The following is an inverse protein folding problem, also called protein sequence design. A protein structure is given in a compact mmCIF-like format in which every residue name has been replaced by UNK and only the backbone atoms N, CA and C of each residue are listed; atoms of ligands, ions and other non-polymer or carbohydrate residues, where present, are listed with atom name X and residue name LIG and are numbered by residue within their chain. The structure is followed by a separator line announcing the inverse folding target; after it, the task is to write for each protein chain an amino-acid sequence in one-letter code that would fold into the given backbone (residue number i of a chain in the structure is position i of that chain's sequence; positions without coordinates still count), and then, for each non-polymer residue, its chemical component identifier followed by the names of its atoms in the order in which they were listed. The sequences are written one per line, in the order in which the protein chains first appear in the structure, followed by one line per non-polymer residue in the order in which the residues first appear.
data_IF_771006632491
#
_entry.id   IF_771006632491
#
_cell.length_a   1.000
_cell.length_b   1.000
_cell.length_c   1.000
_cell.angle_alpha   90.00
_cell.angle_beta   90.00
_cell.angle_gamma   90.00
#
_symmetry.space_group_name_H-M   'P 1'
#
loop_
_entity.id
_entity.type
_entity.pdbx_description
1 polymer ?
#
# COMPACT_ATOMS: atom_id res chain seq x y z
N UNK A 1 -17.40 8.96 5.61
CA UNK A 1 -15.89 8.55 4.83
C UNK A 1 -16.96 7.47 4.16
N UNK A 2 -18.02 6.88 4.28
CA UNK A 2 -18.56 6.05 2.81
C UNK A 2 -19.20 6.08 1.77
N UNK A 3 -19.72 7.58 1.76
CA UNK A 3 -20.75 8.23 0.70
C UNK A 3 -19.94 8.91 -0.48
N UNK A 4 -19.01 9.55 -0.09
CA UNK A 4 -19.15 10.32 -1.12
C UNK A 4 -17.34 9.55 -1.93
N UNK A 5 -17.05 8.17 -0.69
CA UNK A 5 -15.82 7.41 -1.96
C UNK A 5 -16.80 6.66 -2.57
N UNK A 6 -17.87 5.89 -2.30
CA UNK A 6 -18.39 5.02 -2.94
C UNK A 6 -19.30 5.68 -4.40
N UNK A 7 -19.88 7.16 -4.06
CA UNK A 7 -20.30 7.76 -5.25
C UNK A 7 -19.33 7.93 -6.23
N UNK A 8 -18.08 8.35 -6.09
CA UNK A 8 -16.96 8.74 -6.69
C UNK A 8 -16.52 7.36 -7.47
N UNK A 9 -16.85 6.51 -7.05
CA UNK A 9 -15.95 4.99 -7.58
C UNK A 9 -17.06 4.64 -8.27
N UNK A 10 -18.52 4.95 -8.76
CA UNK A 10 -19.91 4.85 -9.42
C UNK A 10 -19.41 5.63 -9.90
N UNK A 11 -19.65 7.22 -9.95
CA UNK A 11 -19.30 7.71 -11.06
C UNK A 11 -17.93 7.39 -11.94
N UNK A 12 -16.76 7.15 -11.06
CA UNK A 12 -15.67 6.66 -12.38
C UNK A 12 -16.04 6.03 -12.80
N UNK A 13 -16.68 4.03 -12.55
CA UNK A 13 -17.49 2.99 -13.34
C UNK A 13 -18.36 3.40 -14.59
N UNK A 14 -19.10 4.74 -13.87
CA UNK A 14 -19.80 5.02 -15.28
C UNK A 14 -19.40 6.00 -16.43
N UNK A 15 -18.79 6.53 -15.99
CA UNK A 15 -17.69 7.20 -17.26
C UNK A 15 -16.94 6.57 -17.78
N UNK A 16 -16.25 5.18 -16.84
CA UNK A 16 -15.20 4.10 -17.68
C UNK A 16 -15.98 3.54 -18.67
N UNK A 17 -17.07 3.13 -18.48
CA UNK A 17 -18.52 2.22 -19.54
C UNK A 17 -19.10 3.15 -20.53
N UNK A 18 -19.17 4.38 -20.14
CA UNK A 18 -19.38 5.49 -21.33
C UNK A 18 -18.19 5.83 -22.48
N UNK A 19 -16.71 5.55 -21.83
CA UNK A 19 -15.30 5.69 -22.65
C UNK A 19 -15.17 4.27 -23.31
N UNK A 20 -15.47 3.25 -23.04
CA UNK A 20 -15.84 1.99 -23.78
C UNK A 20 -16.71 1.83 -24.42
N UNK A 21 -18.07 2.85 -24.71
CA UNK A 21 -18.48 2.55 -25.54
C UNK A 21 -18.45 3.21 -26.79
N UNK A 22 -17.10 4.20 -26.65
CA UNK A 22 -16.96 5.61 -27.50
C UNK A 22 -15.90 4.26 -27.70
N UNK A 23 -14.70 3.02 -27.66
CA UNK A 23 -14.14 2.60 -28.09
C UNK A 23 -14.35 2.18 -29.42
N UNK A 24 -13.38 2.16 -30.54
CA UNK A 24 -13.92 1.48 -31.96
C UNK A 24 -12.70 0.24 -31.64
N UNK A 25 -11.57 0.18 -31.47
CA UNK A 25 -10.40 -0.62 -31.43
C UNK A 25 -10.61 -1.67 -30.14
N UNK A 26 -10.86 -2.75 -31.05
CA UNK A 26 -11.04 -4.24 -29.81
C UNK A 26 -10.11 -4.51 -29.21
N UNK A 27 -9.45 -4.14 -29.43
CA UNK A 27 -8.27 -4.29 -28.48
C UNK A 27 -7.70 -3.45 -27.22
N UNK A 28 -7.97 -2.16 -27.69
CA UNK A 28 -7.84 -1.21 -26.35
C UNK A 28 -9.45 -1.26 -25.72
N UNK A 29 -10.32 -1.68 -26.50
CA UNK A 29 -11.46 -2.34 -25.68
C UNK A 29 -11.40 -3.75 -24.44
N UNK A 30 -11.25 -4.02 -25.23
CA UNK A 30 -10.71 -5.67 -24.38
C UNK A 30 -9.61 -5.25 -23.27
N UNK A 31 -8.71 -4.57 -23.33
CA UNK A 31 -7.44 -3.80 -22.77
C UNK A 31 -8.34 -3.12 -21.36
N UNK A 32 -9.27 -2.44 -21.47
CA UNK A 32 -9.92 -1.53 -20.94
C UNK A 32 -11.05 -2.34 -20.13
N UNK A 33 -11.65 -3.22 -20.95
CA UNK A 33 -12.60 -4.28 -20.33
C UNK A 33 -11.84 -4.80 -18.82
N UNK A 34 -10.25 -5.55 -19.32
CA UNK A 34 -9.80 -6.07 -18.19
C UNK A 34 -9.72 -5.37 -17.18
N UNK A 35 -8.96 -4.15 -17.23
CA UNK A 35 -8.79 -2.92 -16.03
C UNK A 35 -9.56 -2.62 -15.42
N UNK A 36 -10.92 -2.35 -16.04
CA UNK A 36 -12.23 -1.99 -15.10
C UNK A 36 -12.18 -3.57 -14.15
N UNK A 37 -12.40 -4.47 -14.39
CA UNK A 37 -12.72 -5.43 -14.20
C UNK A 37 -12.08 -5.79 -12.59
N UNK A 38 -10.53 -5.91 -13.08
CA UNK A 38 -9.37 -5.60 -12.00
C UNK A 38 -9.62 -4.35 -10.80
N UNK A 39 -10.16 -2.92 -11.16
CA UNK A 39 -10.59 -2.19 -10.25
C UNK A 39 -11.74 -2.63 -9.45
N UNK A 40 -12.48 -3.33 -10.35
CA UNK A 40 -13.99 -3.29 -9.43
C UNK A 40 -14.06 -4.34 -8.33
N UNK A 41 -13.25 -5.37 -8.77
CA UNK A 41 -12.57 -6.76 -7.90
C UNK A 41 -12.12 -5.83 -7.09
N UNK A 42 -10.55 -5.11 -7.09
CA UNK A 42 -10.04 -4.63 -5.81
C UNK A 42 -10.67 -3.61 -5.20
N UNK A 43 -11.83 -2.58 -5.55
CA UNK A 43 -12.78 -2.55 -4.47
C UNK A 43 -13.73 -3.22 -3.62
N UNK A 44 -13.84 -3.97 -4.33
CA UNK A 44 -14.88 -5.33 -3.81
C UNK A 44 -13.96 -5.85 -2.68
N UNK A 45 -12.93 -6.25 -2.94
CA UNK A 45 -12.04 -7.10 -1.90
C UNK A 45 -11.64 -5.87 -0.82
N UNK A 46 -11.39 -4.56 -0.70
CA UNK A 46 -11.18 -3.00 0.14
C UNK A 46 -12.57 -3.63 0.72
N UNK A 47 -13.74 -3.50 0.45
CA UNK A 47 -15.12 -3.40 1.29
C UNK A 47 -15.28 -4.57 1.47
N UNK A 48 -15.10 -5.83 1.70
CA UNK A 48 -15.50 -7.62 2.44
C UNK A 48 -14.38 -7.43 3.09
N UNK A 49 -13.22 -6.91 3.38
CA UNK A 49 -12.25 -7.66 4.23
C UNK A 49 -12.64 -6.86 5.58
N UNK A 50 -13.05 -5.58 5.90
CA UNK A 50 -13.17 -4.47 7.21
C UNK A 50 -13.58 -5.69 8.39
N UNK A 51 -13.10 -6.98 8.77
CA UNK A 51 -12.89 -7.80 9.52
C UNK A 51 -11.57 -8.34 9.91
N UNK A 52 -10.42 -8.71 8.58
CA UNK A 52 -9.50 -9.09 8.69
C UNK A 52 -8.35 -8.72 9.07
N UNK A 53 -7.00 -9.31 9.46
CA UNK A 53 -5.54 -8.53 9.83
C UNK A 53 -5.07 -7.33 9.11
N UNK A 54 -4.82 -6.15 10.35
CA UNK A 54 -4.38 -5.19 9.44
C UNK A 54 -3.39 -5.30 8.28
N UNK A 55 -2.60 -6.32 8.03
CA UNK A 55 -2.09 -6.37 7.15
C UNK A 55 -2.43 -7.05 5.82
N UNK A 56 -3.57 -8.18 5.56
CA UNK A 56 -4.17 -8.10 4.39
C UNK A 56 -4.57 -6.65 4.19
N UNK A 57 -5.23 -6.04 5.23
CA UNK A 57 -5.97 -5.52 4.36
C UNK A 57 -4.71 -3.58 3.59
N UNK A 58 -3.71 -3.87 4.35
CA UNK A 58 -2.53 -3.24 3.40
C UNK A 58 -2.19 -3.47 2.20
N UNK A 59 -2.14 -4.89 2.32
CA UNK A 59 -1.90 -5.27 0.71
C UNK A 59 -3.02 -5.27 -0.08
N UNK A 60 -3.80 -5.28 0.24
CA UNK A 60 -5.29 -5.14 -0.67
C UNK A 60 -5.42 -3.63 -0.74
N UNK A 61 -5.82 -3.04 -0.31
CA UNK A 61 -5.20 -1.15 -0.54
C UNK A 61 -4.15 -0.71 -1.20
N UNK A 62 -2.98 -1.29 -0.92
CA UNK A 62 -1.50 -1.49 -2.68
C UNK A 62 -2.29 -2.04 -3.56
N UNK A 63 -2.81 -3.51 -3.94
CA UNK A 63 -2.85 -3.53 -4.95
C UNK A 63 -4.42 -3.01 -5.92
N UNK A 64 -5.01 -2.50 -4.73
CA UNK A 64 -6.01 -1.68 -5.65
C UNK A 64 -6.08 0.42 -6.16
N UNK A 65 -4.74 0.49 -5.69
CA UNK A 65 -4.21 1.39 -5.46
C UNK A 65 -3.30 1.26 -7.04
N UNK A 66 -2.57 0.40 -7.20
CA UNK A 66 -1.97 -0.02 -8.22
C UNK A 66 -3.15 0.10 -9.71
N UNK A 67 -4.13 -0.87 -9.04
CA UNK A 67 -4.82 -0.99 -10.41
C UNK A 67 -5.41 0.30 -10.74
N UNK A 68 -5.93 1.62 -9.76
CA UNK A 68 -5.89 2.81 -10.36
C UNK A 68 -4.77 3.09 -11.17
N UNK A 69 -3.11 3.07 -10.67
CA UNK A 69 -2.68 4.19 -11.29
C UNK A 69 -2.44 3.13 -13.10
N UNK A 70 -2.72 1.93 -13.01
CA UNK A 70 -3.01 1.26 -14.26
C UNK A 70 -3.89 1.89 -15.10
N UNK A 71 -4.98 1.99 -14.58
CA UNK A 71 -6.12 2.59 -15.50
C UNK A 71 -6.16 3.82 -15.85
N UNK A 72 -5.33 4.96 -14.73
CA UNK A 72 -4.37 6.07 -15.46
C UNK A 72 -4.15 6.28 -16.33
N UNK A 73 -2.96 5.58 -16.26
CA UNK A 73 -1.82 5.36 -17.28
C UNK A 73 -2.89 4.63 -18.56
N UNK A 74 -3.32 3.79 -18.93
CA UNK A 74 -4.30 3.20 -20.20
C UNK A 74 -5.48 4.58 -20.34
N UNK A 75 -5.83 5.82 -19.44
CA UNK A 75 -6.05 7.03 -20.01
C UNK A 75 -5.61 7.89 -20.98
N UNK A 76 -4.29 8.12 -20.47
CA UNK A 76 -3.16 8.81 -21.17
C UNK A 76 -2.46 8.21 -22.49
N UNK A 77 -2.68 7.01 -21.91
CA UNK A 77 -2.50 6.42 -23.94
C UNK A 77 -3.52 6.61 -24.73
N UNK A 78 -5.00 6.48 -24.32
CA UNK A 78 -5.84 6.68 -24.89
C UNK A 78 -6.33 8.19 -25.62
N UNK A 79 -5.90 8.88 -24.73
CA UNK A 79 -5.87 10.26 -24.77
C UNK A 79 -4.71 10.97 -25.64
N UNK A 80 -3.63 10.62 -25.75
CA UNK A 80 -2.47 10.52 -26.98
C UNK A 80 -2.55 9.94 -28.16
N UNK A 81 -3.60 8.41 -28.23
CA UNK A 81 -3.88 8.38 -29.58
C UNK A 81 -4.77 8.55 -30.15
N UNK A 82 -5.76 10.03 -29.32
CA UNK A 82 -7.10 10.32 -29.71
C UNK A 82 -8.15 9.70 -30.27
N UNK A 83 -8.04 8.31 -29.69
CA UNK A 83 -9.03 6.87 -29.80
C UNK A 83 -10.32 7.59 -29.37
N UNK A 84 -10.86 7.87 -28.76
CA UNK A 84 -11.97 8.25 -27.41
C UNK A 84 -12.31 9.79 -27.57
N UNK A 85 -13.33 9.61 -26.98
CA UNK A 85 -14.29 11.36 -26.73
C UNK A 85 -13.80 12.01 -25.57
N UNK A 86 -13.09 12.96 -25.71
CA UNK A 86 -12.51 13.78 -24.69
C UNK A 86 -13.31 14.03 -23.21
N UNK A 87 -14.83 14.35 -23.27
CA UNK A 87 -15.47 14.86 -22.40
C UNK A 87 -15.53 13.11 -20.97
N UNK A 88 -15.76 12.34 -21.74
CA UNK A 88 -15.68 10.92 -20.63
C UNK A 88 -14.28 10.73 -20.19
N UNK A 89 -13.25 10.94 -20.86
CA UNK A 89 -12.20 10.34 -20.48
C UNK A 89 -11.88 11.75 -19.58
N UNK A 90 -12.04 13.24 -19.45
CA UNK A 90 -11.33 13.86 -18.21
C UNK A 90 -12.42 13.96 -17.42
N UNK A 91 -13.60 13.54 -17.40
CA UNK A 91 -14.18 12.83 -15.79
C UNK A 91 -14.03 11.51 -15.35
N UNK A 92 -13.15 10.82 -16.49
CA UNK A 92 -13.46 9.91 -15.77
C UNK A 92 -11.36 9.85 -14.71
N UNK A 93 -11.26 10.70 -15.26
CA UNK A 93 -9.64 10.99 -14.98
C UNK A 93 -9.71 11.63 -13.64
N UNK A 94 -10.81 12.81 -13.73
CA UNK A 94 -11.05 13.64 -12.60
C UNK A 94 -11.21 12.50 -11.33
N UNK A 95 -12.47 11.96 -11.53
CA UNK A 95 -13.16 10.73 -10.68
C UNK A 95 -11.89 9.94 -10.20
N UNK A 96 -11.15 9.26 -10.72
CA UNK A 96 -10.26 8.47 -10.22
C UNK A 96 -9.06 9.00 -9.56
N UNK A 97 -8.51 10.29 -9.74
CA UNK A 97 -7.74 11.42 -8.99
C UNK A 97 -8.53 11.70 -7.74
N UNK A 98 -9.87 11.77 -7.82
CA UNK A 98 -10.36 12.16 -6.35
C UNK A 98 -10.57 11.19 -5.51
N UNK A 99 -10.36 9.83 -5.90
CA UNK A 99 -10.60 8.66 -5.24
C UNK A 99 -9.34 7.93 -4.59
N UNK A 100 -7.69 8.53 -5.78
CA UNK A 100 -6.79 8.31 -5.34
C UNK A 100 -6.80 8.87 -4.18
N UNK A 101 -6.90 10.28 -3.73
CA UNK A 101 -6.87 11.46 -2.88
C UNK A 101 -7.42 10.82 -2.00
N UNK A 102 -8.39 10.21 -2.00
CA UNK A 102 -9.43 9.81 -0.69
C UNK A 102 -8.40 8.79 -0.06
N UNK A 103 -7.88 8.40 -0.80
CA UNK A 103 -7.15 6.83 -0.53
C UNK A 103 -6.26 7.04 0.15
N UNK A 104 -5.27 7.90 -0.37
CA UNK A 104 -4.22 8.33 0.32
C UNK A 104 -4.56 8.88 1.54
N UNK A 105 -5.61 9.86 1.92
CA UNK A 105 -6.18 10.64 3.21
C UNK A 105 -6.56 9.68 4.53
N UNK A 106 -6.96 8.72 4.01
CA UNK A 106 -7.56 7.43 4.37
C UNK A 106 -6.32 6.71 5.01
N UNK A 107 -4.97 6.84 4.36
CA UNK A 107 -4.19 6.05 4.48
C UNK A 107 -3.32 6.69 5.61
N UNK A 108 -3.71 7.79 5.78
CA UNK A 108 -2.98 9.19 6.78
C UNK A 108 -3.46 8.79 7.69
N UNK A 109 -5.15 9.38 7.92
CA UNK A 109 -6.07 8.94 9.33
C UNK A 109 -5.62 7.76 9.63
N UNK A 110 -5.93 6.38 9.23
CA UNK A 110 -5.64 5.17 10.39
C UNK A 110 -4.13 5.32 11.11
N UNK A 111 -2.99 5.98 10.55
CA UNK A 111 -1.52 6.21 11.44
C UNK A 111 -1.63 7.57 12.32
N UNK A 112 -3.22 8.07 13.00
CA UNK A 112 -3.51 9.33 13.45
C UNK A 112 -4.34 8.34 15.04
N UNK A 113 -5.02 7.63 14.95
CA UNK A 113 -5.75 6.71 15.61
C UNK A 113 -5.12 5.89 16.98
N UNK A 114 -3.89 5.71 16.76
CA UNK A 114 -3.33 5.07 18.09
C UNK A 114 -3.17 6.33 19.33
N UNK A 115 -3.79 5.75 20.21
CA UNK A 115 -3.85 6.70 21.50
C UNK A 115 -2.31 6.87 22.15
N UNK A 116 -1.85 7.92 22.61
CA UNK A 116 -0.76 8.32 23.36
C UNK A 116 -1.04 7.40 24.50
N UNK A 117 -0.29 6.36 24.53
CA UNK A 117 0.09 5.67 25.84
C UNK A 117 1.15 6.25 26.94
N UNK A 118 0.64 6.53 27.80
CA UNK A 118 1.96 7.22 28.62
C UNK A 118 2.86 5.95 29.05
N UNK A 119 4.35 6.76 29.42
CA UNK A 119 5.35 6.75 30.35
C UNK A 119 5.26 6.06 31.24
N UNK A 120 5.68 4.45 31.37
CA UNK A 120 6.49 4.24 32.69
C UNK A 120 7.31 3.21 32.66
N UNK A 121 8.54 3.50 33.25
CA UNK A 121 9.93 2.73 33.34
C UNK A 121 9.60 0.97 33.75
N UNK A 122 10.64 0.33 34.28
CA UNK A 122 11.89 -0.27 33.19
C UNK A 122 12.15 -1.69 33.19
N UNK A 123 13.37 -1.97 33.14
CA UNK A 123 13.37 -3.62 32.20
C UNK A 123 13.76 -5.02 32.98
N UNK A 124 13.48 -5.58 32.16
CA UNK A 124 13.38 -7.13 32.80
C UNK A 124 14.29 -8.32 31.90
N UNK A 125 15.33 -8.54 31.65
CA UNK A 125 15.99 -9.87 31.25
C UNK A 125 15.63 -10.32 29.97
N UNK A 126 17.07 -10.32 29.28
CA UNK A 126 16.76 -11.45 27.83
C UNK A 126 16.68 -13.03 28.78
N UNK A 127 16.26 -13.68 27.52
CA UNK A 127 16.65 -14.92 27.38
C UNK A 127 17.22 -15.46 26.28
N UNK A 128 18.56 -15.67 25.90
CA UNK A 128 19.60 -16.45 24.60
C UNK A 128 18.47 -17.90 24.70
N UNK A 129 17.99 -18.30 23.55
CA UNK A 129 18.13 -19.56 22.98
C UNK A 129 17.02 -19.50 21.63
N UNK A 130 17.89 -20.01 20.56
CA UNK A 130 18.04 -20.25 19.24
C UNK A 130 17.15 -21.63 19.07
N UNK A 131 16.22 -21.07 18.28
CA UNK A 131 15.19 -22.45 17.06
C UNK A 131 14.92 -21.91 15.47
N UNK A 132 16.30 -22.06 15.06
CA UNK A 132 16.03 -22.14 13.27
C UNK A 132 15.38 -23.46 13.36
N UNK A 133 14.07 -23.35 12.87
CA UNK A 133 13.67 -24.40 11.84
C UNK A 133 12.26 -23.80 11.40
N UNK A 134 12.08 -23.58 10.15
CA UNK A 134 11.00 -24.18 9.23
C UNK A 134 9.87 -23.20 8.84
N UNK A 135 9.97 -21.92 8.06
CA UNK A 135 9.38 -21.38 7.10
C UNK A 135 10.34 -21.33 5.93
N UNK A 136 9.87 -21.50 4.77
CA UNK A 136 10.02 -21.47 3.22
C UNK A 136 10.01 -19.96 3.09
N UNK A 137 11.20 -19.78 2.37
CA UNK A 137 11.11 -18.58 1.32
C UNK A 137 11.10 -17.06 1.62
N UNK A 138 10.71 -17.11 2.74
CA UNK A 138 10.85 -15.36 3.09
C UNK A 138 11.64 -14.91 2.47
N UNK A 139 11.56 -13.70 2.12
CA UNK A 139 12.47 -12.56 1.52
C UNK A 139 13.11 -12.26 2.35
N UNK A 140 14.28 -11.25 2.48
CA UNK A 140 14.96 -10.51 3.50
C UNK A 140 14.42 -9.79 4.15
N UNK A 141 13.91 -9.03 3.69
CA UNK A 141 12.29 -8.12 3.92
C UNK A 141 11.57 -8.59 5.14
N UNK A 142 11.13 -9.95 5.05
CA UNK A 142 10.38 -10.74 6.07
C UNK A 142 11.23 -10.86 6.79
N UNK A 143 11.96 -11.35 7.30
CA UNK A 143 13.39 -12.00 8.01
C UNK A 143 13.30 -10.12 9.03
N UNK A 144 13.82 -8.91 8.63
CA UNK A 144 13.98 -8.09 8.96
C UNK A 144 12.48 -7.31 9.57
N UNK A 145 11.42 -7.62 9.33
CA UNK A 145 10.26 -7.54 9.49
C UNK A 145 10.13 -7.86 10.77
N UNK A 146 10.00 -9.39 10.97
CA UNK A 146 9.92 -10.37 12.30
C UNK A 146 10.74 -9.84 12.89
N UNK A 147 11.99 -9.69 12.57
CA UNK A 147 13.09 -9.19 14.03
C UNK A 147 12.04 -7.85 14.73
N UNK A 148 11.98 -6.82 13.61
CA UNK A 148 11.42 -5.66 14.33
C UNK A 148 10.26 -5.48 14.83
N UNK A 149 9.16 -6.87 14.36
CA UNK A 149 8.05 -7.33 15.84
C UNK A 149 8.65 -7.80 16.87
N UNK A 150 9.54 -8.53 17.00
CA UNK A 150 10.10 -9.41 18.50
C UNK A 150 10.88 -8.38 19.00
N UNK A 151 11.03 -7.44 18.71
CA UNK A 151 12.27 -6.57 19.40
C UNK A 151 11.44 -4.83 18.97
N UNK A 152 10.76 -4.32 19.42
CA UNK A 152 9.83 -3.10 19.65
C UNK A 152 11.18 -1.87 19.79
N UNK A 153 11.29 -0.84 19.37
CA UNK A 153 12.04 -0.17 19.05
C UNK A 153 13.61 -0.05 19.18
N UNK A 154 13.69 -1.02 18.17
CA UNK A 154 15.09 -1.60 16.94
C UNK A 154 15.97 -0.26 16.86
N UNK A 155 16.93 0.04 17.36
CA UNK A 155 18.00 0.75 16.46
C UNK A 155 18.74 0.27 14.81
N UNK A 156 18.62 1.33 14.25
CA UNK A 156 19.33 0.63 12.95
C UNK A 156 20.73 -0.06 13.20
N UNK A 157 21.40 0.46 13.57
CA UNK A 157 22.54 -0.11 14.46
C UNK A 157 22.70 -1.64 14.67
N UNK A 158 21.45 -1.82 15.55
CA UNK A 158 20.90 -3.23 16.04
C UNK A 158 20.22 -4.30 15.05
N UNK A 159 19.74 -3.86 14.16
CA UNK A 159 19.24 -4.98 13.03
C UNK A 159 20.27 -4.99 11.78
N UNK A 160 21.64 -3.78 11.57
CA UNK A 160 22.46 -4.00 11.05
C UNK A 160 23.45 -5.11 11.71
N UNK A 161 23.32 -5.49 12.81
CA UNK A 161 24.24 -6.52 13.60
C UNK A 161 23.94 -7.84 13.56
N UNK A 162 22.34 -7.74 13.90
CA UNK A 162 21.73 -8.72 13.41
C UNK A 162 21.39 -9.85 12.28
N UNK A 163 21.23 -8.64 10.70
CA UNK A 163 21.86 -9.09 10.03
C UNK A 163 22.90 -8.82 8.99
N UNK A 164 23.90 -9.07 9.68
CA UNK A 164 25.54 -9.26 9.47
C UNK A 164 25.95 -9.36 8.34
N UNK A 165 25.20 -10.54 7.88
CA UNK A 165 25.08 -11.67 6.85
C UNK A 165 24.89 -10.74 5.42
N UNK A 166 24.07 -9.44 5.59
CA UNK A 166 23.76 -8.59 4.70
C UNK A 166 24.27 -7.50 4.59
N UNK A 167 24.49 -6.92 3.30
CA UNK A 167 25.32 -5.34 3.59
C UNK A 167 24.60 -4.20 4.22
N UNK A 168 25.19 -3.93 4.44
CA UNK A 168 24.43 -2.47 4.97
C UNK A 168 23.70 -1.53 4.41
N UNK A 169 23.84 -1.42 3.30
CA UNK A 169 23.07 -0.75 2.49
C UNK A 169 22.09 -1.83 1.77
N UNK A 170 22.06 -3.15 1.59
CA UNK A 170 20.51 -3.74 1.63
C UNK A 170 20.01 -3.84 2.78
N UNK A 171 20.34 -3.55 3.88
CA UNK A 171 19.49 -3.52 4.89
C UNK A 171 18.90 -2.22 5.10
N UNK A 172 19.50 -1.30 4.86
CA UNK A 172 18.83 0.14 4.70
C UNK A 172 18.03 0.41 3.71
N UNK A 173 18.45 -0.33 2.45
CA UNK A 173 17.37 -0.51 0.95
C UNK A 173 16.23 -0.99 1.68
N UNK A 174 15.90 -2.44 2.79
CA UNK A 174 14.80 -3.18 3.12
C UNK A 174 14.08 -2.23 4.07
N UNK A 175 14.74 -1.92 4.78
CA UNK A 175 14.10 -0.84 5.76
C UNK A 175 13.48 0.25 5.46
N UNK A 176 14.32 0.78 4.12
CA UNK A 176 13.51 2.49 3.09
C UNK A 176 12.06 1.78 2.46
N UNK A 177 12.16 0.39 2.34
CA UNK A 177 10.93 -0.49 1.33
C UNK A 177 9.86 -0.57 2.50
N UNK A 178 10.39 -1.24 3.36
CA UNK A 178 9.21 -1.38 4.54
C UNK A 178 8.75 -0.42 5.32
N UNK A 179 9.28 0.63 5.33
CA UNK A 179 8.80 2.49 6.23
C UNK A 179 7.70 2.94 4.64
N UNK A 180 8.67 2.97 3.49
CA UNK A 180 7.36 3.11 2.11
C UNK A 180 6.28 2.52 2.27
N UNK A 181 6.24 1.00 2.29
CA UNK A 181 5.34 0.26 2.42
C UNK A 181 4.24 0.22 3.42
N UNK A 182 4.44 0.92 4.53
CA UNK A 182 4.27 1.47 5.45
C UNK A 182 4.10 -0.20 6.58
N UNK A 183 4.62 -0.86 6.37
CA UNK A 183 4.98 -1.52 7.75
C UNK A 183 5.36 -1.81 8.73
N UNK A 184 6.75 -0.50 8.50
CA UNK A 184 7.16 -0.14 9.87
C UNK A 184 7.58 1.68 9.78
N UNK A 185 7.40 1.78 11.21
CA UNK A 185 7.21 3.33 11.21
C UNK A 185 8.97 3.52 11.79
N UNK A 186 9.64 4.62 11.36
CA UNK A 186 10.82 5.76 11.49
C UNK A 186 10.60 6.69 12.28
N UNK A 187 11.04 6.83 13.37
CA UNK A 187 11.12 7.97 13.84
C UNK A 187 13.06 8.06 14.30
N UNK A 188 13.48 9.27 14.39
CA UNK A 188 14.58 9.38 15.10
C UNK A 188 14.54 9.93 16.66
N UNK A 189 15.32 9.67 17.24
CA UNK A 189 15.20 10.19 18.57
C UNK A 189 17.14 10.21 19.32
N UNK A 190 17.69 11.43 20.11
CA UNK A 190 18.77 11.39 20.25
C UNK A 190 19.60 10.97 19.43
N UNK A 191 20.18 11.29 18.01
CA UNK A 191 20.67 11.48 16.87
C UNK A 191 21.24 9.90 16.58
N UNK A 192 19.64 8.83 16.95
CA UNK A 192 19.66 7.48 16.40
C UNK A 192 17.99 7.11 15.76
N UNK A 193 18.27 6.52 14.58
CA UNK A 193 17.01 6.24 13.91
C UNK A 193 16.59 4.88 14.13
N UNK A 194 15.25 4.70 15.04
CA UNK A 194 14.47 3.36 15.56
C UNK A 194 13.46 3.14 14.56
N UNK A 195 13.17 1.84 14.57
CA UNK A 195 12.25 1.71 14.08
C UNK A 195 11.24 0.56 14.92
N UNK A 196 9.90 0.75 14.58
CA UNK A 196 8.77 -0.17 15.39
C UNK A 196 7.74 -0.80 14.35
N UNK A 197 7.26 -1.99 14.56
CA UNK A 197 6.31 -2.07 13.91
C UNK A 197 5.00 -0.70 13.50
N UNK A 198 4.19 -0.45 12.84
CA UNK A 198 2.96 0.14 12.36
C UNK A 198 1.48 -0.01 13.49
#
# INVERSE_FOLDING_TARGET
MEEDGLKNFINSIIFLVKLFSGLKDKFLAQKLYDKISEFVAGYIKLLTLGGEDVVSHNINFLEFRNATDDLLELLDYLEHSKSTLITPLLYTRKNLLSFKLDLIKSSGQLIQLTPKLKENKPPASVPKNSHFKNLKESSNKDRIFNFIKRSPNSRTKEIIEEFNILSERTVKRNLKELAAEGLIRKWAKDNAVYYSIV
#
